data_IF_939804670950
#
_entry.id   IF_939804670950
#
_cell.length_a   1.000
_cell.length_b   1.000
_cell.length_c   1.000
_cell.angle_alpha   90.00
_cell.angle_beta   90.00
_cell.angle_gamma   90.00
#
_symmetry.space_group_name_H-M   'P 1'
#
loop_
_entity.id
_entity.type
_entity.pdbx_description
1 polymer ?
#
# COMPACT_ATOMS: atom_id res chain seq x y z
N UNK A 1 -0.25 -26.36 10.37
CA UNK A 1 0.92 -26.11 10.34
C UNK A 1 0.84 -24.34 10.04
N UNK A 2 1.47 -23.55 11.24
CA UNK A 2 1.66 -22.13 10.88
C UNK A 2 2.55 -21.83 9.73
N UNK A 3 2.30 -21.19 8.90
CA UNK A 3 2.96 -21.17 7.62
C UNK A 3 3.20 -19.06 7.75
N UNK A 4 2.53 -18.70 8.75
CA UNK A 4 2.63 -16.91 8.57
C UNK A 4 3.23 -16.66 10.16
N UNK A 5 3.32 -15.61 10.15
CA UNK A 5 3.78 -15.45 11.43
C UNK A 5 2.66 -14.77 12.35
N UNK A 6 2.90 -14.37 13.45
CA UNK A 6 2.02 -13.87 14.63
C UNK A 6 1.45 -12.46 14.19
N UNK A 7 2.66 -11.86 13.60
CA UNK A 7 1.97 -10.50 12.64
C UNK A 7 1.08 -10.65 11.50
N UNK A 8 1.03 -11.39 10.43
CA UNK A 8 0.70 -11.68 9.68
C UNK A 8 -0.82 -12.51 10.14
N UNK A 9 -0.79 -12.84 10.54
CA UNK A 9 -2.56 -13.55 11.67
C UNK A 9 -2.90 -12.32 11.84
N UNK A 10 -2.45 -11.19 12.84
CA UNK A 10 -3.05 -10.21 13.63
C UNK A 10 -3.70 -9.15 12.52
N UNK A 11 -2.61 -9.07 11.52
CA UNK A 11 -2.84 -8.52 10.58
C UNK A 11 -4.08 -8.83 9.38
N UNK A 12 -3.93 -9.96 9.30
CA UNK A 12 -5.37 -10.33 8.25
C UNK A 12 -6.51 -10.57 9.62
N UNK A 13 -6.78 -10.75 10.74
CA UNK A 13 -7.87 -10.76 11.35
C UNK A 13 -8.18 -9.83 11.87
N UNK A 14 -7.29 -8.81 11.75
CA UNK A 14 -7.81 -7.48 12.18
C UNK A 14 -6.99 -6.38 11.08
N UNK A 15 -7.77 -6.05 10.53
CA UNK A 15 -7.32 -5.57 9.45
C UNK A 15 -6.96 -3.74 9.73
N UNK A 16 -6.28 -3.17 9.16
CA UNK A 16 -6.18 -1.98 9.19
C UNK A 16 -6.47 -1.03 8.24
N UNK A 17 -6.99 0.30 7.80
CA UNK A 17 -7.32 1.14 7.33
C UNK A 17 -7.56 0.57 5.82
N UNK A 18 -8.59 -0.45 6.15
CA UNK A 18 -9.18 -0.97 4.89
C UNK A 18 -10.81 0.16 4.30
N UNK A 19 -10.64 0.25 3.57
CA UNK A 19 -11.41 1.35 2.41
C UNK A 19 -11.54 1.91 1.39
N UNK A 20 -12.07 3.01 0.92
CA UNK A 20 -11.20 3.82 0.16
C UNK A 20 -11.14 5.36 0.74
N UNK A 21 -10.60 6.22 -0.29
CA UNK A 21 -10.65 7.48 -0.14
C UNK A 21 -10.96 8.10 -0.77
N UNK A 22 -12.76 9.04 -1.43
CA UNK A 22 -13.44 9.33 -2.00
C UNK A 22 -12.78 9.98 -2.86
N UNK A 23 -11.69 11.15 -2.39
CA UNK A 23 -11.16 12.21 -3.06
C UNK A 23 -9.59 12.19 -2.53
N UNK A 24 -9.16 10.72 -2.93
CA UNK A 24 -7.63 10.49 -2.95
C UNK A 24 -7.18 11.10 -3.59
N UNK A 25 -6.00 11.62 -3.07
CA UNK A 25 -4.77 12.07 -3.79
C UNK A 25 -3.92 11.53 -5.00
N UNK A 26 -3.96 10.09 -4.58
CA UNK A 26 -3.81 9.10 -5.50
C UNK A 26 -4.29 8.45 -5.33
N UNK A 27 -4.12 7.59 -6.22
CA UNK A 27 -4.62 6.22 -6.24
C UNK A 27 -3.79 5.12 -7.33
N UNK A 28 -2.99 4.15 -6.97
CA UNK A 28 -2.28 3.04 -6.94
C UNK A 28 -3.21 1.73 -7.38
N UNK A 29 -3.53 0.74 -8.79
CA UNK A 29 -3.52 -0.19 -8.65
C UNK A 29 -3.01 -1.22 -9.36
N UNK A 30 -2.70 -2.28 -8.65
CA UNK A 30 -2.14 -3.41 -9.07
C UNK A 30 -2.74 -4.51 -8.94
N UNK A 31 -2.45 -5.87 -10.31
CA UNK A 31 -2.80 -6.90 -10.21
C UNK A 31 -2.28 -7.75 -11.03
N UNK A 32 -2.33 -9.17 -10.44
CA UNK A 32 -1.96 -10.10 -10.88
C UNK A 32 -3.23 -11.13 -11.37
N UNK A 33 -3.35 -11.04 -12.83
CA UNK A 33 -4.58 -11.86 -13.06
C UNK A 33 -4.43 -13.56 -12.89
N UNK A 34 -3.16 -13.56 -12.87
CA UNK A 34 -2.80 -15.26 -13.43
C UNK A 34 -2.87 -15.83 -11.79
N UNK A 35 -3.00 -15.36 -10.52
CA UNK A 35 -3.40 -15.11 -9.34
C UNK A 35 -4.15 -14.61 -8.86
N UNK A 36 -4.79 -13.97 -9.34
CA UNK A 36 -6.20 -13.39 -9.13
C UNK A 36 -6.40 -12.25 -7.77
N UNK A 37 -4.84 -12.18 -7.80
CA UNK A 37 -4.79 -11.19 -6.48
C UNK A 37 -4.56 -9.57 -7.00
N UNK A 38 -5.78 -8.43 -6.27
CA UNK A 38 -5.17 -7.42 -6.99
C UNK A 38 -5.15 -6.38 -5.73
N UNK A 39 -4.42 -5.25 -6.04
CA UNK A 39 -4.34 -3.71 -4.45
C UNK A 39 -4.70 -2.82 -4.97
N UNK A 40 -5.59 -1.87 -4.67
CA UNK A 40 -5.85 -0.50 -4.79
C UNK A 40 -5.37 -0.27 -3.59
N UNK A 41 -4.50 0.99 -3.87
CA UNK A 41 -4.02 1.68 -2.66
C UNK A 41 -4.54 3.09 -2.99
N UNK A 42 -5.20 3.88 -1.64
CA UNK A 42 -5.80 5.21 -2.10
C UNK A 42 -4.91 5.97 -1.13
N UNK A 43 -4.43 7.07 -1.38
CA UNK A 43 -3.76 7.78 -0.51
C UNK A 43 -3.97 9.64 -0.62
N UNK A 44 -4.02 10.25 0.89
CA UNK A 44 -4.21 11.86 0.92
C UNK A 44 -2.81 12.24 1.43
N UNK A 45 -2.30 13.67 0.85
CA UNK A 45 -1.10 14.27 1.22
C UNK A 45 -1.56 15.05 2.10
N UNK A 46 -0.60 15.78 2.93
CA UNK A 46 -1.02 16.98 3.75
C UNK A 46 -0.30 17.84 3.06
N UNK A 47 -0.21 19.52 3.71
CA UNK A 47 0.49 20.63 2.89
C UNK A 47 1.34 20.34 3.38
N UNK A 48 2.03 19.38 4.46
CA UNK A 48 3.74 19.29 4.37
C UNK A 48 4.42 18.16 3.39
N UNK A 49 3.19 17.40 2.64
CA UNK A 49 4.00 16.08 1.78
C UNK A 49 4.13 14.61 2.98
N UNK A 50 3.18 14.68 3.38
CA UNK A 50 3.02 13.57 4.29
C UNK A 50 1.72 12.60 4.07
N UNK A 51 1.90 11.54 4.14
CA UNK A 51 0.27 10.55 3.73
C UNK A 51 -0.57 11.01 5.04
N UNK A 52 -1.08 11.94 5.25
CA UNK A 52 -2.25 11.60 6.13
C UNK A 52 -2.87 10.71 6.55
N UNK A 53 -3.32 10.29 5.19
CA UNK A 53 -4.61 8.94 5.00
C UNK A 53 -3.78 8.18 3.99
N UNK A 54 -4.06 6.69 4.60
CA UNK A 54 -3.93 5.42 3.31
C UNK A 54 -4.90 4.30 3.32
N UNK A 55 -5.51 4.22 2.71
CA UNK A 55 -6.49 3.20 2.95
C UNK A 55 -6.20 1.90 1.73
N UNK A 56 -6.84 1.38 1.69
CA UNK A 56 -7.02 0.18 0.64
C UNK A 56 -8.23 -1.06 0.44
N UNK A 57 -8.15 -1.31 -1.05
CA UNK A 57 -8.62 -2.34 -0.77
C UNK A 57 -7.70 -3.67 -1.64
N UNK A 58 -8.23 -4.92 -1.32
CA UNK A 58 -7.55 -6.01 -1.89
C UNK A 58 -8.60 -7.19 -2.14
N UNK A 59 -8.39 -7.95 -2.98
CA UNK A 59 -9.00 -9.40 -3.44
C UNK A 59 -7.76 -10.40 -3.52
N UNK A 60 -8.14 -11.30 -3.02
CA UNK A 60 -6.92 -11.54 -2.73
C UNK A 60 -7.06 -13.30 -1.40
N UNK A 61 -5.51 -13.38 -1.35
CA UNK A 61 -5.69 -14.40 -0.14
C UNK A 61 -5.68 -13.76 1.32
N UNK A 62 -4.85 -14.40 2.32
CA UNK A 62 -5.12 -13.58 3.66
C UNK A 62 -3.72 -12.78 3.93
N UNK A 63 -2.67 -13.56 2.80
CA UNK A 63 -1.55 -12.27 2.73
C UNK A 63 -1.71 -11.21 1.93
N UNK A 64 -2.36 -11.43 0.99
CA UNK A 64 -2.48 -9.99 0.34
C UNK A 64 -3.21 -8.90 1.07
N UNK A 65 -4.31 -9.41 2.45
CA UNK A 65 -4.81 -8.77 2.93
C UNK A 65 -3.30 -8.10 4.29
N UNK A 66 -2.86 -8.80 4.37
CA UNK A 66 -2.37 -8.61 5.67
C UNK A 66 -0.88 -7.74 5.06
N UNK A 67 -0.65 -8.02 4.05
CA UNK A 67 0.63 -7.30 3.47
C UNK A 67 -0.12 -5.64 3.44
N UNK A 68 -1.15 -5.46 3.09
CA UNK A 68 -1.70 -4.22 2.38
C UNK A 68 -1.79 -3.82 3.40
N UNK A 69 -2.21 -4.42 4.98
CA UNK A 69 -2.79 -3.46 6.06
C UNK A 69 -1.85 -2.85 6.88
N UNK A 70 -0.58 -3.97 6.48
CA UNK A 70 0.67 -3.78 7.35
C UNK A 70 1.56 -2.68 6.18
N UNK A 71 1.42 -2.59 5.03
CA UNK A 71 2.04 -1.52 4.16
C UNK A 71 1.41 -0.53 4.75
N UNK A 72 -0.24 0.12 4.84
CA UNK A 72 -0.90 1.04 5.10
C UNK A 72 -0.41 1.86 6.07
N UNK A 73 0.09 0.86 7.06
CA UNK A 73 0.69 1.48 8.78
C UNK A 73 1.83 1.94 8.36
N UNK A 74 2.64 1.33 7.82
CA UNK A 74 4.08 1.93 6.89
C UNK A 74 3.95 2.84 7.17
N UNK A 75 3.19 3.36 6.26
CA UNK A 75 3.56 4.71 4.87
C UNK A 75 2.49 5.74 6.02
N UNK A 76 1.66 5.38 6.66
CA UNK A 76 0.81 6.65 7.35
C UNK A 76 1.86 7.35 8.01
N UNK A 77 1.43 8.45 7.63
CA UNK A 77 2.74 9.40 8.33
C UNK A 77 3.97 9.93 8.03
N UNK A 78 3.96 9.13 6.93
CA UNK A 78 5.45 9.34 6.08
C UNK A 78 5.47 10.45 5.30
N UNK A 79 6.55 11.06 4.95
CA UNK A 79 6.88 11.47 3.80
C UNK A 79 6.89 10.87 3.04
N UNK A 80 6.43 11.88 1.37
CA UNK A 80 6.43 10.94 0.43
C UNK A 80 7.71 9.88 -0.68
N UNK A 81 8.71 10.61 0.07
CA UNK A 81 10.17 10.46 -0.19
C UNK A 81 10.20 9.10 0.95
N UNK A 82 10.00 9.14 2.33
CA UNK A 82 9.95 8.12 2.71
C UNK A 82 9.51 6.95 2.91
N UNK A 83 7.90 7.13 1.82
CA UNK A 83 6.94 5.91 1.44
C UNK A 83 7.46 5.22 0.51
N UNK A 84 8.18 6.00 -0.52
CA UNK A 84 8.89 5.60 -1.64
C UNK A 84 9.86 4.22 -1.60
N UNK A 85 10.43 4.32 -0.50
CA UNK A 85 11.86 3.79 0.05
C UNK A 85 11.15 2.89 1.15
N UNK A 86 9.82 2.56 1.15
CA UNK A 86 9.60 1.06 1.01
C UNK A 86 9.53 -0.23 0.39
N UNK A 87 10.60 -1.30 0.70
CA UNK A 87 10.28 -2.14 -0.50
C UNK A 87 9.92 -2.92 0.19
N UNK A 88 9.78 -4.20 -0.82
CA UNK A 88 8.80 -5.66 -0.62
C UNK A 88 9.26 -6.17 0.83
N UNK A 89 11.26 -6.21 0.69
CA UNK A 89 11.84 -6.74 1.74
C UNK A 89 11.51 -5.99 2.94
N UNK A 90 11.48 -4.89 2.91
CA UNK A 90 10.61 -4.19 4.39
C UNK A 90 9.58 -4.80 5.21
N UNK A 91 8.66 -4.58 4.10
CA UNK A 91 7.07 -5.48 4.46
C UNK A 91 7.38 -6.80 4.64
N UNK A 92 8.06 -7.32 4.30
CA UNK A 92 8.22 -8.87 4.66
C UNK A 92 8.41 -8.88 5.50
N UNK A 93 9.77 -8.06 6.32
CA UNK A 93 10.47 -8.22 6.88
C UNK A 93 9.96 -7.89 8.57
N UNK A 94 8.86 -7.04 8.06
CA UNK A 94 7.99 -6.08 9.63
C UNK A 94 7.04 -7.33 9.82
N UNK A 95 6.23 -8.09 8.68
CA UNK A 95 5.12 -8.83 9.09
C UNK A 95 6.25 -10.05 9.56
N UNK A 96 7.67 -10.05 9.78
CA UNK A 96 8.26 -11.77 10.53
C UNK A 96 8.59 -12.58 9.31
N UNK A 97 8.14 -12.01 8.34
CA UNK A 97 8.37 -13.02 7.01
C UNK A 97 7.23 -13.46 6.59
N UNK A 98 7.27 -14.01 5.08
CA UNK A 98 6.38 -14.70 4.78
C UNK A 98 6.89 -15.98 3.73
N UNK A 99 5.64 -16.64 3.77
CA UNK A 99 6.22 -18.16 3.20
C UNK A 99 7.11 -17.40 1.35
N UNK A 100 7.60 -18.53 0.73
CA UNK A 100 8.16 -18.12 -0.26
C UNK A 100 7.04 -17.54 -1.15
N UNK A 101 6.22 -18.84 -1.65
CA UNK A 101 4.85 -18.78 -2.47
C UNK A 101 4.00 -17.67 -2.25
N UNK A 102 4.32 -16.61 -1.12
CA UNK A 102 3.32 -15.74 -0.97
C UNK A 102 4.16 -14.44 -1.06
N UNK A 103 5.71 -14.05 -1.32
CA UNK A 103 6.59 -12.84 -1.37
C UNK A 103 5.77 -11.96 -2.50
N UNK A 104 4.85 -12.40 -3.80
CA UNK A 104 4.64 -11.81 -4.77
C UNK A 104 3.63 -11.22 -3.94
N UNK A 105 2.62 -11.05 -2.93
CA UNK A 105 2.15 -10.06 -2.54
C UNK A 105 2.24 -9.12 -1.94
N UNK A 106 3.98 -8.99 -1.16
CA UNK A 106 4.51 -7.77 -0.93
C UNK A 106 4.66 -7.49 -1.76
N UNK A 107 5.58 -8.08 -2.73
CA UNK A 107 6.20 -7.35 -4.62
C UNK A 107 4.68 -6.23 -4.94
N UNK A 108 3.43 -7.09 -4.88
CA UNK A 108 2.01 -6.06 -5.46
C UNK A 108 1.48 -4.80 -4.54
N UNK A 109 1.97 -5.46 -3.28
CA UNK A 109 1.82 -4.08 -2.07
C UNK A 109 2.64 -3.13 -2.48
N UNK A 110 3.73 -3.44 -2.31
CA UNK A 110 4.78 -2.33 -2.84
C UNK A 110 4.51 -1.31 -3.87
N UNK A 111 4.44 -2.05 -5.03
CA UNK A 111 4.58 -1.74 -6.47
C UNK A 111 2.85 -0.82 -6.30
N UNK A 112 2.13 -1.24 -6.02
CA UNK A 112 0.55 -0.25 -5.64
C UNK A 112 0.69 0.72 -4.58
N UNK A 113 1.93 1.15 -3.76
CA UNK A 113 1.86 1.87 -2.88
C UNK A 113 2.88 3.21 -3.91
N UNK A 114 3.59 2.58 -4.36
CA UNK A 114 4.47 3.25 -5.04
C UNK A 114 3.62 4.15 -6.53
N UNK A 115 2.62 3.28 -7.01
CA UNK A 115 1.80 3.72 -8.11
C UNK A 115 0.89 4.96 -7.31
N UNK A 116 0.48 4.76 -6.31
CA UNK A 116 -0.20 5.43 -5.35
C UNK A 116 0.36 7.26 -5.42
N UNK A 117 1.67 7.14 -5.11
CA UNK A 117 2.60 8.29 -4.79
C UNK A 117 2.39 8.92 -6.30
N UNK A 118 3.04 7.89 -6.87
CA UNK A 118 3.56 8.29 -8.44
C UNK A 118 2.15 9.42 -9.25
N UNK A 119 1.07 8.91 -8.95
CA UNK A 119 -0.62 9.18 -9.54
C UNK A 119 -0.48 10.50 -8.95
N UNK A 120 -0.20 10.65 -7.60
CA UNK A 120 -0.48 11.83 -7.07
C UNK A 120 0.49 13.09 -7.60
N UNK A 121 1.84 12.55 -7.63
CA UNK A 121 2.70 13.69 -8.38
C UNK A 121 2.99 13.79 -9.72
N UNK A 122 2.12 12.92 -10.18
CA UNK A 122 1.54 13.26 -11.81
C UNK A 122 0.28 14.01 -11.99
N UNK A 123 -0.23 14.05 -11.07
CA UNK A 123 -1.84 15.26 -10.87
C UNK A 123 -1.17 16.26 -10.92
N UNK A 124 -0.24 16.63 -9.05
CA UNK A 124 0.03 17.74 -8.55
C UNK A 124 0.88 18.41 -9.48
N UNK A 125 1.54 17.78 -10.50
CA UNK A 125 2.45 18.67 -11.84
C UNK A 125 1.51 18.92 -12.61
N UNK A 126 0.41 18.46 -12.66
CA UNK A 126 -0.60 18.67 -14.16
C UNK A 126 -1.37 20.00 -13.44
N UNK A 127 -2.14 19.80 -12.57
CA UNK A 127 -2.36 20.40 -11.45
C UNK A 127 -1.91 21.63 -11.23
N UNK A 128 -0.60 21.69 -10.97
CA UNK A 128 0.35 22.73 -10.85
C UNK A 128 0.85 24.36 -12.07
N UNK A 129 0.58 23.46 -13.06
CA UNK A 129 0.86 23.92 -14.35
C UNK A 129 -0.57 24.03 -14.84
N UNK A 130 -1.68 23.59 -14.56
CA UNK A 130 -2.79 24.41 -15.00
C UNK A 130 -3.71 25.30 -13.90
N UNK A 131 -3.15 25.43 -12.63
CA UNK A 131 -4.00 26.07 -11.78
C UNK A 131 -2.63 26.96 -10.90
N UNK A 132 -1.46 26.97 -11.48
CA UNK A 132 -0.86 27.62 -10.92
C UNK A 132 -0.49 27.34 -9.72
N UNK A 133 -0.47 26.59 -8.99
CA UNK A 133 -0.04 26.19 -7.58
C UNK A 133 0.95 25.48 -6.95
#
# INVERSE_FOLDING_TARGET
MAMYSDKVMEHFMNPKNVGEIEDADGIGEVGNPVCGDMMTFYIKVDDQGRLSDVKYKTFGCGAAIAVSSMISEMAKGKTLEEALKITREDVAQELGGLPKNKMHCSNLGADALHKAIQDYLEKRKKGGESHGR
#
